data_IF_047916237150
#
_entry.id   IF_047916237150
#
_cell.length_a   1.000
_cell.length_b   1.000
_cell.length_c   1.000
_cell.angle_alpha   90.00
_cell.angle_beta   90.00
_cell.angle_gamma   90.00
#
_symmetry.space_group_name_H-M   'P 1'
#
loop_
_entity.id
_entity.type
_entity.pdbx_description
1 polymer ?
#
# COMPACT_ATOMS: atom_id res chain seq x y z
N UNK A 1 6.56 2.07 0.73
CA UNK A 1 6.12 2.15 -0.66
C UNK A 1 6.55 3.73 -0.67
N UNK A 2 6.44 4.71 0.36
CA UNK A 2 6.93 5.76 -0.19
C UNK A 2 8.38 5.90 -0.26
N UNK A 3 9.05 5.40 -0.03
CA UNK A 3 10.38 4.93 -0.13
C UNK A 3 11.03 4.53 -1.28
N UNK A 4 10.28 3.38 -1.65
CA UNK A 4 10.24 3.22 -2.92
C UNK A 4 9.86 3.77 -4.20
N UNK A 5 8.87 4.79 -3.90
CA UNK A 5 8.32 5.77 -4.87
C UNK A 5 9.33 7.08 -4.87
N UNK A 6 9.98 7.04 -3.69
CA UNK A 6 11.25 8.10 -4.27
C UNK A 6 12.11 7.98 -4.84
N UNK A 7 12.52 6.46 -4.72
CA UNK A 7 13.91 6.01 -5.32
C UNK A 7 13.41 5.91 -6.85
N UNK A 8 12.57 5.24 -7.24
CA UNK A 8 12.22 5.28 -8.51
C UNK A 8 11.77 6.39 -8.94
N UNK A 9 11.45 7.68 -8.83
CA UNK A 9 11.21 9.25 -8.95
C UNK A 9 12.55 9.64 -9.36
N UNK A 10 13.71 9.24 -8.45
CA UNK A 10 14.61 9.82 -8.60
C UNK A 10 15.54 8.92 -9.77
N UNK A 11 15.38 7.90 -10.00
CA UNK A 11 15.88 6.89 -11.10
C UNK A 11 15.32 7.18 -12.53
N UNK A 12 14.62 8.26 -12.99
CA UNK A 12 13.39 8.60 -13.85
C UNK A 12 12.67 7.22 -14.44
N UNK A 13 12.72 6.07 -13.11
CA UNK A 13 11.53 5.33 -13.97
C UNK A 13 10.30 5.36 -13.62
N UNK A 14 9.58 6.42 -14.43
CA UNK A 14 8.31 6.52 -14.34
C UNK A 14 7.32 5.70 -14.48
N UNK A 15 7.26 4.06 -14.83
CA UNK A 15 6.23 3.43 -15.12
C UNK A 15 6.25 2.94 -13.39
N UNK A 16 7.41 2.41 -13.16
CA UNK A 16 7.56 1.88 -11.61
C UNK A 16 6.67 2.94 -10.40
N UNK A 17 7.25 4.22 -10.89
CA UNK A 17 6.99 5.87 -9.71
C UNK A 17 5.36 5.45 -10.07
N UNK A 18 4.85 5.57 -11.72
CA UNK A 18 3.16 5.96 -11.68
C UNK A 18 2.73 4.70 -10.44
N UNK A 19 2.99 2.98 -10.85
CA UNK A 19 2.80 1.82 -10.12
C UNK A 19 2.80 2.03 -8.51
N UNK A 20 3.90 2.43 -8.40
CA UNK A 20 4.07 2.98 -6.79
C UNK A 20 2.75 4.22 -6.13
N UNK A 21 2.54 5.21 -7.10
CA UNK A 21 1.59 6.19 -6.39
C UNK A 21 -0.25 4.75 -6.36
N UNK A 22 -0.08 4.08 -7.62
CA UNK A 22 -1.30 3.64 -7.26
C UNK A 22 -1.55 2.39 -6.36
N UNK A 23 -0.25 1.70 -5.75
CA UNK A 23 -0.39 0.76 -4.52
C UNK A 23 -0.50 1.75 -3.26
N UNK A 24 -0.17 2.95 -3.25
CA UNK A 24 -0.35 3.69 -2.25
C UNK A 24 -1.57 4.53 -2.33
N UNK A 25 -2.07 4.66 -3.33
CA UNK A 25 -3.12 4.97 -3.39
C UNK A 25 -4.20 3.98 -2.81
N UNK A 26 -4.03 2.94 -3.25
CA UNK A 26 -5.00 1.77 -2.92
C UNK A 26 -4.80 1.32 -0.97
N UNK A 27 -3.64 1.23 -0.97
CA UNK A 27 -3.18 1.50 1.15
C UNK A 27 -3.86 2.69 1.75
N UNK A 28 -3.81 3.73 1.22
CA UNK A 28 -4.29 5.29 2.04
C UNK A 28 -5.85 4.66 2.40
N UNK A 29 -6.82 4.24 0.90
CA UNK A 29 -8.01 4.02 0.43
C UNK A 29 -8.50 3.17 1.74
N UNK A 30 -7.55 2.02 1.96
CA UNK A 30 -7.70 1.31 3.11
C UNK A 30 -7.79 1.81 4.82
N UNK A 31 -6.72 2.70 4.65
CA UNK A 31 -6.81 3.60 5.97
C UNK A 31 -7.54 4.61 6.45
N UNK A 32 -8.39 4.96 5.17
CA UNK A 32 -9.35 5.98 5.26
C UNK A 32 -8.96 7.28 5.06
N UNK A 33 -7.73 7.30 4.36
CA UNK A 33 -7.04 8.69 4.32
C UNK A 33 -7.04 9.31 3.06
N UNK A 34 -8.27 9.73 2.91
CA UNK A 34 -8.90 10.44 1.40
C UNK A 34 -8.13 11.76 0.52
N UNK A 35 -7.66 12.24 1.86
CA UNK A 35 -6.93 13.56 1.20
C UNK A 35 -5.95 13.41 0.44
N UNK A 36 -4.92 12.10 1.13
CA UNK A 36 -3.70 11.52 0.81
C UNK A 36 -4.00 10.93 -1.01
N UNK A 37 -5.13 10.07 -0.44
CA UNK A 37 -5.45 9.27 -1.91
C UNK A 37 -5.74 10.43 -2.90
N UNK A 38 -6.17 11.09 -2.82
CA UNK A 38 -7.21 12.35 -4.10
C UNK A 38 -5.45 12.72 -4.70
N UNK A 39 -5.06 13.15 -3.66
CA UNK A 39 -3.40 13.92 -4.11
C UNK A 39 -2.71 12.91 -5.21
N UNK A 40 -2.48 11.64 -4.96
CA UNK A 40 -1.80 10.50 -4.99
C UNK A 40 -2.48 10.12 -6.37
N UNK A 41 -3.69 10.11 -6.71
CA UNK A 41 -4.53 10.00 -7.79
C UNK A 41 -4.62 11.04 -9.22
N UNK A 42 -4.40 12.74 -8.26
CA UNK A 42 -4.31 13.28 -9.11
C UNK A 42 -3.28 13.52 -9.79
N UNK A 43 -1.76 12.88 -9.14
CA UNK A 43 -0.27 13.13 -9.64
C UNK A 43 -0.36 11.36 -10.56
N UNK A 44 -0.93 10.65 -10.07
CA UNK A 44 -1.57 8.93 -10.97
C UNK A 44 -1.70 9.14 -12.23
N UNK A 45 -2.42 10.34 -12.37
CA UNK A 45 -3.62 10.43 -14.02
C UNK A 45 -2.86 11.36 -14.55
N UNK A 46 -1.67 11.80 -14.75
CA UNK A 46 -0.61 12.18 -15.75
C UNK A 46 0.15 12.03 -16.26
N UNK A 47 -0.31 10.09 -15.82
CA UNK A 47 1.47 8.85 -16.14
C UNK A 47 -0.18 8.28 -17.49
N UNK A 48 -0.11 8.59 -18.98
CA UNK A 48 -1.00 7.33 -19.45
C UNK A 48 -0.45 6.39 -19.98
N UNK A 49 0.35 5.66 -19.12
CA UNK A 49 0.66 4.52 -19.90
C UNK A 49 -0.18 3.49 -20.27
N UNK A 50 0.34 1.80 -20.42
CA UNK A 50 -0.42 1.25 -21.42
C UNK A 50 -1.88 1.24 -20.59
N UNK A 51 -2.78 -0.46 -21.36
CA UNK A 51 -3.95 -0.80 -21.35
C UNK A 51 -4.54 -0.81 -19.56
N UNK A 52 -2.98 -1.71 -18.75
CA UNK A 52 -3.32 -2.53 -17.65
C UNK A 52 -2.95 -1.29 -16.66
N UNK A 53 -2.02 -0.25 -16.88
CA UNK A 53 -2.34 1.06 -16.11
C UNK A 53 -3.35 1.46 -15.94
N UNK A 54 -3.93 1.90 -17.03
CA UNK A 54 -5.63 2.30 -17.06
C UNK A 54 -6.78 1.93 -16.34
N UNK A 55 -6.62 0.68 -16.82
CA UNK A 55 -7.29 -0.28 -15.90
C UNK A 55 -6.95 0.10 -13.96
N UNK A 56 -5.99 -0.44 -13.81
CA UNK A 56 -5.69 -0.13 -12.31
C UNK A 56 -6.06 1.41 -11.71
N UNK A 57 -5.65 2.48 -12.33
CA UNK A 57 -5.45 3.75 -12.11
C UNK A 57 -7.77 3.65 -11.63
N UNK A 58 -8.35 3.56 -13.27
CA UNK A 58 -10.01 3.28 -12.72
C UNK A 58 -10.59 2.42 -11.93
N UNK A 59 -10.17 1.36 -11.58
CA UNK A 59 -10.35 0.31 -10.53
C UNK A 59 -9.72 1.27 -8.87
N UNK A 60 -8.81 1.98 -8.65
CA UNK A 60 -8.31 2.04 -7.69
C UNK A 60 -9.00 3.85 -7.70
N UNK A 61 -9.60 4.44 -8.49
CA UNK A 61 -10.64 5.30 -8.62
C UNK A 61 -11.67 5.05 -8.20
N UNK A 62 -12.43 3.97 -8.67
CA UNK A 62 -13.66 3.41 -8.34
C UNK A 62 -13.47 3.33 -6.96
N UNK A 63 -12.47 2.02 -6.09
CA UNK A 63 -12.72 1.79 -4.93
C UNK A 63 -12.34 2.98 -3.75
N UNK A 64 -12.27 4.28 -4.59
CA UNK A 64 -11.65 5.24 -3.62
C UNK A 64 -13.05 6.10 -3.69
N UNK A 65 -13.90 6.29 -4.35
CA UNK A 65 -15.50 6.68 -4.48
C UNK A 65 -16.06 5.41 -3.64
N UNK A 66 -15.86 4.40 -3.72
CA UNK A 66 -16.69 3.21 -3.03
C UNK A 66 -16.60 3.21 -1.27
N UNK A 67 -15.37 3.17 -1.10
CA UNK A 67 -14.75 3.05 0.38
C UNK A 67 -15.64 4.71 0.86
N UNK A 68 -16.32 5.69 0.48
CA UNK A 68 -16.43 7.11 1.17
C UNK A 68 -18.19 6.58 0.50
N UNK A 69 -18.53 5.43 0.24
CA UNK A 69 -20.22 5.44 0.02
C UNK A 69 -20.69 6.19 -1.01
N UNK A 70 -20.25 6.32 -2.21
CA UNK A 70 -20.56 7.67 -3.11
C UNK A 70 -20.27 6.36 -4.54
N UNK A 71 -21.42 5.18 -4.05
CA UNK A 71 -21.22 4.17 -5.19
C UNK A 71 -21.68 4.29 -6.64
N UNK A 72 -22.57 5.22 -6.99
CA UNK A 72 -23.06 5.94 -8.08
C UNK A 72 -21.20 6.02 -8.95
N UNK A 73 -20.40 7.35 -8.18
CA UNK A 73 -19.32 7.33 -8.85
C UNK A 73 -18.63 6.16 -8.93
N UNK A 74 -18.76 5.64 -7.59
CA UNK A 74 -17.88 4.24 -8.60
C UNK A 74 -17.68 3.43 -9.01
N UNK A 75 -19.08 3.20 -9.67
CA UNK A 75 -19.89 2.17 -11.01
C UNK A 75 -19.19 2.99 -11.84
N UNK A 76 -19.03 4.63 -11.99
CA UNK A 76 -18.99 5.05 -13.66
C UNK A 76 -17.17 4.72 -13.49
N UNK A 77 -15.91 4.75 -12.32
CA UNK A 77 -15.03 4.38 -13.05
C UNK A 77 -14.60 2.79 -12.66
N UNK A 78 -15.22 1.74 -12.37
CA UNK A 78 -15.47 0.52 -12.28
C UNK A 78 -15.63 0.13 -13.73
N UNK A 79 -16.80 1.03 -14.65
CA UNK A 79 -16.62 0.48 -15.63
C UNK A 79 -16.03 0.86 -16.81
N UNK A 80 -15.42 2.35 -16.23
CA UNK A 80 -14.12 2.56 -17.25
C UNK A 80 -13.15 1.83 -17.35
N UNK A 81 -12.79 1.29 -15.58
CA UNK A 81 -11.23 0.35 -15.88
C UNK A 81 -11.76 -1.17 -16.44
N UNK A 82 -12.81 -1.57 -16.51
CA UNK A 82 -13.17 -2.77 -17.15
C UNK A 82 -12.98 -2.76 -18.56
N UNK A 83 -13.46 -1.28 -19.41
CA UNK A 83 -13.22 -1.28 -20.81
C UNK A 83 -11.04 -1.34 -21.55
N UNK A 84 -10.32 -1.40 -20.14
CA UNK A 84 -8.79 -1.42 -20.37
C UNK A 84 -8.67 -2.91 -20.23
N UNK A 85 -9.28 -3.89 -19.37
CA UNK A 85 -8.48 -5.18 -19.00
C UNK A 85 -8.88 -5.89 -20.26
N UNK A 86 -7.78 -6.55 -20.27
CA UNK A 86 -7.45 -7.35 -21.25
C UNK A 86 -7.59 -9.24 -20.65
N UNK A 87 -6.81 -9.37 -19.86
CA UNK A 87 -7.41 -10.91 -19.01
C UNK A 87 -8.80 -11.06 -18.41
N UNK A 88 -9.11 -12.46 -18.60
CA UNK A 88 -10.94 -12.48 -18.61
C UNK A 88 -10.53 -12.90 -16.74
N UNK A 89 -9.67 -12.73 -15.91
CA UNK A 89 -9.66 -13.38 -14.42
C UNK A 89 -10.12 -11.95 -14.13
N UNK A 90 -9.07 -10.75 -15.01
CA UNK A 90 -9.13 -9.22 -14.36
C UNK A 90 -10.43 -8.60 -14.40
N UNK A 91 -11.14 -8.79 -16.05
CA UNK A 91 -12.54 -8.69 -16.55
C UNK A 91 -13.54 -9.11 -15.31
N UNK A 92 -13.78 -10.11 -14.94
CA UNK A 92 -14.39 -11.05 -14.18
C UNK A 92 -14.05 -9.98 -12.39
N UNK A 93 -12.70 -10.16 -12.34
CA UNK A 93 -12.82 -9.38 -11.02
C UNK A 93 -13.32 -7.73 -10.65
N UNK A 94 -13.53 -7.33 -12.35
CA UNK A 94 -13.74 -5.91 -12.54
C UNK A 94 -15.25 -5.92 -12.30
N UNK A 95 -16.29 -6.67 -13.20
CA UNK A 95 -17.30 -7.27 -12.79
C UNK A 95 -18.30 -7.61 -11.61
N UNK A 96 -17.34 -8.07 -9.91
CA UNK A 96 -17.12 -8.62 -9.41
C UNK A 96 -17.52 -6.89 -9.01
N UNK A 97 -16.73 -6.40 -8.55
CA UNK A 97 -16.79 -4.83 -8.21
C UNK A 97 -17.78 -4.26 -8.22
N UNK A 98 -18.35 -3.90 -9.84
CA UNK A 98 -19.26 -3.56 -10.14
C UNK A 98 -20.70 -3.33 -9.62
N UNK A 99 -20.90 -5.30 -9.72
CA UNK A 99 -21.96 -5.72 -8.98
C UNK A 99 -21.88 -5.51 -7.26
N UNK A 100 -21.11 -5.36 -6.39
CA UNK A 100 -21.14 -5.41 -5.16
C UNK A 100 -21.62 -3.66 -4.78
N UNK A 101 -20.65 -2.60 -5.74
CA UNK A 101 -21.19 -1.43 -6.20
C UNK A 101 -22.98 -1.31 -6.06
N UNK A 102 -23.31 -1.91 -7.02
CA UNK A 102 -25.06 -1.91 -7.34
C UNK A 102 -25.44 -2.65 -6.02
N UNK A 103 -25.22 -3.89 -5.74
CA UNK A 103 -25.69 -3.97 -4.32
C UNK A 103 -26.30 -2.92 -3.14
N UNK A 104 -25.17 -1.97 -3.14
CA UNK A 104 -25.24 -1.12 -2.26
C UNK A 104 -25.72 0.31 -2.88
N UNK A 105 -26.42 0.22 -3.56
CA UNK A 105 -26.99 1.01 -4.37
C UNK A 105 -28.68 0.41 -4.90
N UNK A 106 -28.84 -0.52 -3.94
CA UNK A 106 -30.52 -1.20 -3.70
C UNK A 106 -30.92 -1.35 -5.16
N UNK A 107 -29.89 -1.94 -5.78
CA UNK A 107 -30.38 -2.76 -7.42
C UNK A 107 -30.19 -4.18 -6.83
N UNK A 108 -31.30 -5.14 -7.51
CA UNK A 108 -31.33 -6.07 -7.72
C UNK A 108 -30.48 -7.11 -8.60
N UNK A 109 -29.08 -6.54 -8.32
CA UNK A 109 -28.41 -7.42 -9.57
C UNK A 109 -27.38 -8.36 -9.03
N UNK A 110 -27.58 -9.27 -7.24
CA UNK A 110 -26.55 -9.82 -6.69
C UNK A 110 -26.78 -11.25 -7.54
N UNK A 111 -27.62 -11.80 -8.45
CA UNK A 111 -27.17 -13.02 -9.27
C UNK A 111 -25.96 -12.59 -10.19
N UNK A 112 -25.90 -11.43 -10.72
CA UNK A 112 -24.83 -11.60 -11.58
C UNK A 112 -23.01 -11.26 -10.69
N UNK A 113 -23.27 -10.93 -9.35
CA UNK A 113 -22.40 -10.93 -8.39
C UNK A 113 -22.16 -12.27 -8.48
N UNK A 114 -22.56 -13.13 -8.05
CA UNK A 114 -23.00 -14.61 -7.79
C UNK A 114 -22.04 -15.52 -8.72
N UNK A 115 -22.67 -15.17 -9.64
CA UNK A 115 -22.21 -15.44 -11.12
C UNK A 115 -20.47 -15.19 -11.46
N UNK A 116 -20.50 -14.37 -11.38
CA UNK A 116 -18.64 -13.92 -11.30
C UNK A 116 -17.78 -14.37 -10.47
N UNK A 117 -18.85 -14.29 -8.59
CA UNK A 117 -17.81 -14.86 -7.94
C UNK A 117 -17.55 -16.63 -8.08
N UNK A 118 -18.39 -17.44 -8.31
CA UNK A 118 -18.31 -18.65 -8.56
C UNK A 118 -17.28 -18.68 -10.00
N UNK A 119 -17.27 -18.17 -10.94
CA UNK A 119 -16.05 -18.26 -12.20
C UNK A 119 -15.08 -17.89 -11.88
N UNK A 120 -15.02 -17.02 -11.05
CA UNK A 120 -13.49 -16.40 -10.14
C UNK A 120 -12.90 -17.28 -9.38
N UNK A 121 -13.99 -18.25 -8.49
CA UNK A 121 -13.03 -19.22 -7.64
C UNK A 121 -13.15 -20.63 -8.41
N UNK A 122 -13.40 -20.94 -9.25
CA UNK A 122 -13.17 -21.95 -10.66
C UNK A 122 -12.16 -21.75 -11.32
N UNK A 123 -11.89 -20.36 -11.41
CA UNK A 123 -10.78 -20.25 -12.61
C UNK A 123 -9.63 -19.28 -12.18
N UNK A 124 -9.53 -18.93 -11.27
CA UNK A 124 -8.70 -17.87 -10.96
C UNK A 124 -7.79 -18.90 -9.40
N UNK A 125 -6.52 -18.95 -9.65
CA UNK A 125 -5.42 -19.26 -8.75
C UNK A 125 -5.10 -17.24 -7.99
N UNK A 126 -5.35 -16.71 -8.29
CA UNK A 126 -5.20 -15.18 -7.31
C UNK A 126 -5.88 -15.13 -6.13
N UNK A 127 -5.35 -15.43 -4.50
CA UNK A 127 -6.40 -15.16 -3.68
C UNK A 127 -6.98 -14.39 -3.33
N UNK A 128 -6.43 -13.16 -4.22
CA UNK A 128 -6.89 -11.83 -3.28
C UNK A 128 -8.44 -12.20 -4.35
N UNK A 129 -8.65 -12.18 -5.59
CA UNK A 129 -9.45 -12.51 -6.58
C UNK A 129 -10.54 -13.77 -5.84
N UNK A 130 -9.81 -14.69 -5.15
CA UNK A 130 -10.85 -15.92 -4.60
C UNK A 130 -11.39 -15.14 -3.65
N UNK A 131 -10.38 -14.34 -2.71
CA UNK A 131 -10.94 -13.79 -0.96
C UNK A 131 -12.41 -12.83 -1.47
N UNK A 132 -12.43 -12.03 -2.28
CA UNK A 132 -13.46 -11.25 -2.75
C UNK A 132 -14.21 -11.99 -3.27
N UNK A 133 -14.17 -12.81 -3.82
CA UNK A 133 -15.50 -13.70 -4.67
C UNK A 133 -16.20 -14.20 -3.57
N UNK A 134 -15.28 -14.67 -2.19
CA UNK A 134 -16.16 -15.25 -1.09
C UNK A 134 -16.56 -13.70 -0.96
N UNK A 135 -16.48 -13.02 -0.09
CA UNK A 135 -16.91 -11.43 -0.14
C UNK A 135 -18.40 -11.68 -0.75
N UNK A 136 -18.46 -11.68 -1.82
CA UNK A 136 -19.88 -11.27 -2.66
C UNK A 136 -21.16 -12.30 -2.12
N UNK A 137 -20.33 -13.30 -2.23
CA UNK A 137 -21.04 -14.89 -1.48
C UNK A 137 -21.60 -14.97 -0.29
N UNK A 138 -20.73 -13.61 1.02
CA UNK A 138 -21.68 -13.63 2.34
C UNK A 138 -22.55 -12.58 1.90
N UNK A 139 -22.33 -11.39 1.03
CA UNK A 139 -23.59 -10.31 0.78
C UNK A 139 -24.53 -11.02 0.58
N UNK A 140 -24.81 -12.19 -0.51
CA UNK A 140 -26.26 -13.04 -0.61
C UNK A 140 -26.54 -14.29 0.04
N UNK A 141 -25.35 -14.57 1.06
CA UNK A 141 -25.37 -15.34 2.33
C UNK A 141 -26.74 -14.45 3.16
N UNK A 142 -26.18 -13.25 3.47
CA UNK A 142 -26.46 -12.64 4.50
C UNK A 142 -28.36 -11.58 4.33
N UNK A 143 -28.34 -11.48 3.06
CA UNK A 143 -29.67 -11.34 2.57
C UNK A 143 -30.23 -12.02 2.70
N UNK A 144 -30.20 -13.34 2.23
CA UNK A 144 -30.70 -15.02 2.28
C UNK A 144 -31.01 -15.30 3.97
N UNK A 145 -30.40 -14.48 5.17
CA UNK A 145 -30.64 -15.21 6.23
C UNK A 145 -30.41 -15.97 6.48
N UNK A 146 -28.87 -16.61 5.81
CA UNK A 146 -28.73 -18.21 5.94
C UNK A 146 -27.23 -18.36 6.42
N UNK A 147 -27.35 -18.58 7.94
CA UNK A 147 -26.30 -18.39 8.61
C UNK A 147 -25.06 -19.28 8.40
N UNK A 148 -25.58 -20.76 7.75
CA UNK A 148 -25.02 -21.83 7.20
C UNK A 148 -23.83 -21.17 6.15
N UNK A 149 -24.36 -20.89 4.69
CA UNK A 149 -23.56 -20.15 4.29
C UNK A 149 -22.81 -18.77 4.70
N UNK A 150 -23.34 -17.99 5.07
CA UNK A 150 -22.50 -17.16 5.75
C UNK A 150 -20.99 -17.37 6.78
N UNK A 151 -21.26 -18.91 7.79
CA UNK A 151 -20.48 -18.90 7.92
C UNK A 151 -19.13 -20.07 7.64
N UNK A 152 -20.04 -21.00 5.82
CA UNK A 152 -18.63 -21.57 5.35
C UNK A 152 -18.10 -20.63 4.30
N UNK A 153 -18.60 -19.62 3.86
CA UNK A 153 -18.05 -18.90 2.66
C UNK A 153 -16.95 -17.77 3.80
N UNK A 154 -17.47 -17.35 5.11
CA UNK A 154 -16.57 -16.36 5.84
C UNK A 154 -15.08 -17.18 6.03
N UNK A 155 -15.31 -19.04 6.27
CA UNK A 155 -14.17 -19.38 6.56
C UNK A 155 -13.35 -19.76 5.26
N UNK A 156 -13.52 -20.04 3.93
CA UNK A 156 -13.71 -19.98 2.33
C UNK A 156 -12.74 -19.03 2.28
N UNK A 157 -13.04 -17.44 2.57
CA UNK A 157 -12.81 -16.58 2.61
C UNK A 157 -11.36 -16.26 3.55
N UNK A 158 -11.40 -16.30 4.92
CA UNK A 158 -10.55 -16.84 5.88
C UNK A 158 -9.41 -17.29 5.26
N UNK A 159 -9.46 -18.36 4.60
CA UNK A 159 -8.57 -19.45 3.92
C UNK A 159 -7.84 -19.03 2.73
N UNK A 160 -8.40 -18.00 1.99
CA UNK A 160 -8.08 -17.07 0.65
C UNK A 160 -7.29 -16.39 1.36
N UNK A 161 -7.60 -15.55 2.10
CA UNK A 161 -6.65 -14.66 2.62
C UNK A 161 -4.94 -14.78 3.60
N UNK A 162 -5.17 -15.89 3.85
CA UNK A 162 -4.27 -17.20 4.43
C UNK A 162 -2.89 -17.01 3.45
N UNK A 163 -4.05 -17.91 2.44
CA UNK A 163 -2.89 -18.17 1.57
C UNK A 163 -1.90 -16.13 0.94
N UNK A 164 -3.33 -15.81 1.01
CA UNK A 164 -2.61 -14.73 0.14
C UNK A 164 -1.57 -13.69 1.45
N UNK A 165 -1.57 -13.67 2.80
CA UNK A 165 -0.23 -13.27 3.26
C UNK A 165 0.69 -14.34 3.46
N UNK A 166 0.73 -15.64 3.38
CA UNK A 166 1.47 -16.67 3.28
C UNK A 166 2.57 -16.18 2.01
N UNK A 167 2.15 -16.31 1.08
CA UNK A 167 2.61 -16.00 -0.66
C UNK A 167 2.70 -14.08 0.17
N UNK A 168 2.69 -13.47 0.23
CA UNK A 168 3.25 -11.96 0.64
C UNK A 168 4.21 -12.18 2.05
N UNK A 169 4.50 -12.80 2.69
CA UNK A 169 5.63 -13.20 3.42
C UNK A 169 7.02 -13.85 2.90
N UNK A 170 6.19 -14.50 1.90
CA UNK A 170 7.47 -15.33 1.28
C UNK A 170 8.79 -15.07 0.31
N UNK A 171 7.76 -13.66 0.02
CA UNK A 171 8.43 -12.46 -0.89
C UNK A 171 8.95 -11.20 0.40
N UNK A 172 8.08 -11.28 1.55
CA UNK A 172 9.24 -10.24 2.51
C UNK A 172 10.69 -10.94 3.15
N UNK A 173 11.17 -9.75 2.31
CA UNK A 173 12.66 -10.34 3.11
C UNK A 173 12.73 -10.11 4.63
N UNK A 174 12.88 -10.64 5.11
CA UNK A 174 13.21 -11.02 6.81
C UNK A 174 13.86 -9.29 7.50
N UNK A 175 12.68 -8.68 8.18
CA UNK A 175 13.12 -7.50 8.44
C UNK A 175 14.61 -7.77 9.72
N UNK A 176 15.27 -7.00 8.87
CA UNK A 176 16.77 -6.66 9.98
C UNK A 176 16.17 -7.21 11.59
N UNK A 177 16.99 -8.13 12.13
CA UNK A 177 16.54 -8.07 14.07
C UNK A 177 16.80 -6.78 14.24
N UNK A 178 16.73 -6.54 15.50
CA UNK A 178 16.79 -5.26 16.54
C UNK A 178 18.03 -5.42 16.48
N UNK A 179 18.31 -6.62 17.08
CA UNK A 179 20.12 -7.08 17.17
C UNK A 179 21.36 -6.37 15.68
N UNK A 180 20.53 -7.15 14.67
CA UNK A 180 21.43 -7.01 13.31
C UNK A 180 21.37 -4.77 13.15
N UNK A 181 20.15 -4.63 13.22
CA UNK A 181 20.49 -3.46 13.01
C UNK A 181 21.39 -2.51 14.19
N UNK A 182 21.82 -2.87 15.82
CA UNK A 182 22.27 -2.27 16.77
C UNK A 182 24.13 -3.46 16.15
N UNK A 183 24.44 -3.80 15.91
CA UNK A 183 25.56 -5.03 15.38
C UNK A 183 26.31 -4.38 13.72
N UNK A 184 25.11 -3.41 13.09
CA UNK A 184 25.57 -3.06 12.19
C UNK A 184 25.52 -1.40 12.39
N UNK A 185 26.41 -0.60 13.04
CA UNK A 185 26.36 0.80 12.99
C UNK A 185 26.19 0.81 12.05
N UNK A 186 25.81 1.91 11.62
CA UNK A 186 26.44 2.66 10.46
C UNK A 186 27.46 3.54 10.47
N UNK A 187 28.58 3.26 10.01
CA UNK A 187 29.95 3.55 10.05
C UNK A 187 30.64 4.81 9.83
N UNK A 188 29.36 5.86 9.81
CA UNK A 188 28.90 7.41 9.63
C UNK A 188 28.81 8.08 11.17
N UNK A 189 28.29 7.01 11.83
CA UNK A 189 28.20 6.89 13.39
C UNK A 189 29.23 6.95 14.06
N UNK A 190 29.90 6.54 14.14
CA UNK A 190 31.59 6.35 14.77
C UNK A 190 32.39 7.25 14.01
N UNK A 191 32.11 8.37 13.10
CA UNK A 191 32.77 8.79 12.01
C UNK A 191 32.97 10.36 12.82
N UNK A 192 31.23 10.63 13.25
CA UNK A 192 31.04 12.06 14.23
C UNK A 192 31.38 11.29 15.47
N UNK A 193 31.04 10.60 15.81
CA UNK A 193 31.91 10.23 17.73
C UNK A 193 33.31 11.09 17.86
N UNK A 194 34.33 9.87 16.77
CA UNK A 194 35.33 10.22 16.67
C UNK A 194 35.84 11.87 16.26
N UNK A 195 35.01 12.62 15.52
CA UNK A 195 35.50 14.01 14.95
C UNK A 195 35.06 14.96 16.22
N UNK A 196 34.13 14.65 17.16
CA UNK A 196 33.95 15.66 17.88
C UNK A 196 34.46 15.27 19.08
N UNK A 197 34.90 14.17 19.06
CA UNK A 197 36.06 13.86 20.71
C UNK A 197 37.21 14.55 20.24
N UNK A 198 37.45 14.41 19.32
CA UNK A 198 38.73 15.34 18.49
C UNK A 198 38.73 16.96 19.02
N UNK A 199 37.38 17.48 18.34
CA UNK A 199 37.23 19.14 18.72
C UNK A 199 37.37 19.25 20.07
N UNK A 200 36.95 18.68 20.56
CA UNK A 200 36.31 18.44 22.47
C UNK A 200 38.02 18.31 22.90
N UNK A 201 38.78 17.85 22.76
CA UNK A 201 40.36 17.29 23.24
C UNK A 201 40.77 18.81 22.96
N UNK A 202 40.74 18.97 21.30
CA UNK A 202 41.41 20.77 20.90
C UNK A 202 40.88 21.86 21.76
N UNK A 203 39.87 21.92 21.86
CA UNK A 203 39.26 23.07 22.62
C UNK A 203 39.43 23.00 24.14
N UNK A 204 40.03 21.95 24.86
CA UNK A 204 40.58 21.56 26.33
C UNK A 204 41.80 22.04 26.20
N UNK A 205 42.82 21.88 25.37
CA UNK A 205 43.70 22.16 25.14
C UNK A 205 44.12 23.54 25.03
N UNK A 206 43.19 24.47 24.19
CA UNK A 206 43.19 25.63 23.94
C UNK A 206 43.09 26.70 25.57
N UNK A 207 41.70 25.81 26.06
CA UNK A 207 41.58 26.36 27.30
C UNK A 207 42.76 26.38 28.55
N UNK A 208 43.31 25.10 28.34
CA UNK A 208 44.52 24.77 29.13
C UNK A 208 45.51 25.26 28.66
N UNK A 209 45.90 26.04 27.56
CA UNK A 209 47.20 27.20 27.21
C UNK A 209 46.45 28.49 27.66
N UNK A 210 45.39 28.85 27.90
CA UNK A 210 44.94 30.26 28.59
C UNK A 210 44.90 30.21 29.64
N UNK A 211 44.42 29.34 30.45
CA UNK A 211 44.52 29.73 32.37
C UNK A 211 45.91 29.59 32.45
N UNK A 212 46.93 28.63 31.85
CA UNK A 212 48.51 28.79 32.22
C UNK A 212 48.91 30.01 31.63
N UNK A 213 48.83 30.37 30.55
CA UNK A 213 49.34 32.30 30.47
C UNK A 213 48.66 32.59 31.31
N UNK A 214 47.85 32.83 31.99
CA UNK A 214 46.71 33.82 32.47
C UNK A 214 47.91 33.27 34.31
N UNK A 215 47.78 32.42 34.89
CA UNK A 215 49.35 32.08 36.14
C UNK A 215 50.33 32.06 35.46
N UNK A 216 50.93 32.67 35.05
CA UNK A 216 52.26 32.80 34.57
C UNK A 216 52.18 34.47 34.47
N UNK A 217 51.19 35.11 34.37
CA UNK A 217 51.18 36.68 34.09
C UNK A 217 51.00 37.01 35.86
N UNK A 218 50.26 36.92 36.07
CA UNK A 218 50.01 36.60 37.54
C UNK A 218 51.27 36.48 38.77
N UNK A 219 52.33 35.64 38.11
CA UNK A 219 53.05 35.38 39.09
C UNK A 219 54.43 36.43 38.48
N UNK A 220 54.79 36.88 37.90
CA UNK A 220 55.31 38.21 36.90
C UNK A 220 55.17 40.01 37.28
N UNK A 221 54.06 40.09 38.80
CA UNK A 221 53.63 40.96 39.38
C UNK A 221 53.80 41.47 40.40
#
# INVERSE_FOLDING_TARGET
YERASENFKESSNDWYYAQSLLNMSYYHILLHQFVKTDNLLQIAQSYPFDSAYQARYYETKGLYFYEQQLYDSALVYFNQGLNYWQSEDEKCFSYLKIMQAYYHCDTQEMDSAIYYAYKLISSSSNPNYISNAYYALMLDAKEKNSAQLLSRYSHERADAQRKLSDSMLKYAEPLPTLKEYVSNPHPWRWGWIIIWSVIFIYLLSIVGTLIYRKRHRIVQQ
#
